data_IF_770822338111
#
_entry.id   IF_770822338111
#
_cell.length_a   1.000
_cell.length_b   1.000
_cell.length_c   1.000
_cell.angle_alpha   90.00
_cell.angle_beta   90.00
_cell.angle_gamma   90.00
#
_symmetry.space_group_name_H-M   'P 1'
#
loop_
_entity.id
_entity.type
_entity.pdbx_description
1 polymer ?
#
# COMPACT_ATOMS: atom_id res chain seq x y z
N UNK A 1 35.08 3.50 -23.75
CA UNK A 1 34.82 2.73 -22.90
C UNK A 1 33.37 3.15 -22.03
N UNK A 2 32.92 1.87 -22.43
CA UNK A 2 31.49 1.80 -22.12
C UNK A 2 31.60 1.99 -20.43
N UNK A 3 30.54 2.96 -19.86
CA UNK A 3 30.83 3.20 -18.21
C UNK A 3 30.07 1.90 -17.94
N UNK A 4 30.12 0.93 -16.70
CA UNK A 4 29.76 0.32 -16.15
C UNK A 4 28.67 0.97 -15.24
N UNK A 5 27.44 0.43 -15.97
CA UNK A 5 26.30 0.55 -15.15
C UNK A 5 26.29 -0.47 -14.37
N UNK A 6 27.31 -0.53 -13.42
CA UNK A 6 27.47 -1.86 -12.49
C UNK A 6 26.54 -1.88 -11.55
N UNK A 7 25.21 -2.28 -11.12
CA UNK A 7 24.66 -2.28 -10.08
C UNK A 7 23.14 -3.71 -10.57
N UNK A 8 22.81 -3.61 -10.01
CA UNK A 8 21.36 -4.40 -9.72
C UNK A 8 20.29 -4.35 -10.96
N UNK A 9 20.01 -4.84 -11.90
CA UNK A 9 19.43 -4.35 -12.70
C UNK A 9 17.58 -4.11 -12.10
N UNK A 10 17.15 -4.55 -11.04
CA UNK A 10 15.90 -4.50 -10.35
C UNK A 10 15.91 -3.27 -9.37
N UNK A 11 17.14 -2.58 -9.12
CA UNK A 11 17.16 -1.73 -8.40
C UNK A 11 16.87 -0.17 -9.16
N UNK A 12 15.63 0.57 -9.07
CA UNK A 12 15.78 2.20 -9.93
C UNK A 12 16.25 3.33 -8.57
N UNK A 13 15.84 3.24 -7.97
CA UNK A 13 16.20 4.22 -6.87
C UNK A 13 16.70 3.46 -5.19
N UNK A 14 17.74 4.36 -4.80
CA UNK A 14 18.39 3.93 -3.38
C UNK A 14 18.31 5.42 -2.52
N UNK A 15 19.11 4.91 -1.38
CA UNK A 15 19.12 6.31 -0.33
C UNK A 15 17.74 7.01 0.05
N UNK A 16 16.46 6.16 0.08
CA UNK A 16 15.19 6.61 0.15
C UNK A 16 15.12 6.65 2.04
N UNK A 17 14.10 6.84 2.48
CA UNK A 17 14.26 6.23 4.23
C UNK A 17 12.50 6.28 4.06
N UNK A 18 12.43 4.86 4.46
CA UNK A 18 11.38 4.33 4.67
C UNK A 18 9.84 4.76 3.84
N UNK A 19 10.41 4.25 2.75
CA UNK A 19 9.12 4.58 1.38
C UNK A 19 7.88 3.89 2.05
N UNK A 20 6.75 4.52 2.00
CA UNK A 20 5.60 4.12 2.28
C UNK A 20 4.53 3.70 1.04
N UNK A 21 4.59 5.39 0.55
CA UNK A 21 3.30 5.06 -0.80
C UNK A 21 3.79 5.34 -1.82
N UNK A 22 3.35 4.70 -2.78
CA UNK A 22 4.25 4.67 -4.30
C UNK A 22 3.23 4.81 -5.08
N UNK A 23 3.19 5.73 -6.50
CA UNK A 23 2.11 5.44 -7.59
C UNK A 23 3.34 5.86 -8.52
N UNK A 24 2.53 4.61 -9.81
CA UNK A 24 3.23 5.25 -10.97
C UNK A 24 2.42 5.86 -11.90
N UNK A 25 2.85 7.30 -12.25
CA UNK A 25 2.56 8.17 -13.68
C UNK A 25 2.10 7.32 -14.83
N UNK A 26 1.62 7.95 -15.24
CA UNK A 26 1.23 7.61 -16.79
C UNK A 26 2.43 7.82 -18.16
N UNK A 27 3.25 8.91 -17.43
CA UNK A 27 4.95 8.32 -18.16
C UNK A 27 5.46 7.79 -17.77
N UNK A 28 5.21 6.69 -17.17
CA UNK A 28 6.58 5.53 -16.56
C UNK A 28 7.28 5.78 -15.51
N UNK A 29 7.35 7.31 -15.01
CA UNK A 29 7.94 7.61 -13.64
C UNK A 29 6.97 6.84 -12.34
N UNK A 30 7.50 7.18 -11.38
CA UNK A 30 6.86 6.78 -10.08
C UNK A 30 7.19 8.07 -9.19
N UNK A 31 5.86 8.10 -7.89
CA UNK A 31 6.04 9.59 -7.28
C UNK A 31 6.11 8.11 -5.90
N UNK A 32 7.05 8.34 -5.23
CA UNK A 32 7.26 7.74 -3.70
C UNK A 32 7.51 8.48 -2.69
N UNK A 33 6.56 8.26 -1.15
CA UNK A 33 6.51 8.97 -0.24
C UNK A 33 7.68 8.50 0.71
N UNK A 34 7.88 9.15 1.73
CA UNK A 34 8.90 9.05 2.96
C UNK A 34 7.91 8.73 4.12
N UNK A 35 7.85 7.75 4.98
CA UNK A 35 6.68 7.81 5.92
C UNK A 35 7.35 8.80 6.83
N UNK A 36 8.28 9.22 7.20
CA UNK A 36 8.48 10.10 8.55
C UNK A 36 9.00 11.48 8.07
N UNK A 37 9.76 11.60 6.96
CA UNK A 37 9.90 12.98 6.43
C UNK A 37 8.88 13.79 5.70
N UNK A 38 7.39 13.04 4.94
CA UNK A 38 6.51 13.82 4.25
C UNK A 38 7.57 13.86 2.59
N UNK A 39 8.40 13.75 2.76
CA UNK A 39 9.23 13.89 1.30
C UNK A 39 8.27 13.24 0.24
N UNK A 40 8.29 13.46 -1.08
CA UNK A 40 7.79 13.05 -1.74
C UNK A 40 9.02 13.39 -3.20
N UNK A 41 9.23 11.76 -3.97
CA UNK A 41 10.48 12.54 -4.84
C UNK A 41 9.68 11.22 -5.46
N UNK A 42 10.32 11.93 -6.52
CA UNK A 42 10.25 10.91 -8.58
C UNK A 42 11.26 10.43 -8.74
N UNK A 43 11.10 9.43 -9.06
CA UNK A 43 11.57 8.04 -9.23
C UNK A 43 11.82 7.41 -10.58
N UNK A 44 12.83 7.29 -11.85
CA UNK A 44 12.60 7.13 -12.65
C UNK A 44 13.26 5.87 -12.84
N UNK A 45 12.29 4.56 -14.80
CA UNK A 45 13.01 3.52 -14.57
C UNK A 45 13.78 3.27 -15.30
N UNK A 46 15.08 4.44 -16.04
CA UNK A 46 16.27 4.38 -16.18
C UNK A 46 17.16 4.88 -15.41
N UNK A 47 16.75 4.55 -14.11
CA UNK A 47 18.17 4.93 -12.79
C UNK A 47 18.73 6.50 -12.85
N UNK A 48 17.91 7.40 -13.27
CA UNK A 48 18.37 8.46 -13.07
C UNK A 48 17.96 9.06 -11.45
N UNK A 49 19.27 9.51 -11.16
CA UNK A 49 18.96 10.11 -9.70
C UNK A 49 17.57 10.54 -9.53
N UNK A 50 17.03 10.14 -8.30
CA UNK A 50 15.65 10.39 -7.98
C UNK A 50 15.41 11.71 -7.42
N UNK A 51 14.21 12.20 -7.57
CA UNK A 51 13.96 14.19 -7.56
C UNK A 51 13.23 14.60 -6.21
N UNK A 52 12.92 15.35 -5.58
CA UNK A 52 12.20 15.85 -4.69
C UNK A 52 11.26 17.04 -5.41
N UNK A 53 10.21 16.42 -5.02
CA UNK A 53 8.91 17.17 -5.64
C UNK A 53 8.49 18.15 -4.78
N UNK A 54 8.39 18.05 -3.63
CA UNK A 54 7.52 18.10 -2.62
C UNK A 54 7.65 17.80 -1.10
N UNK A 55 7.40 18.58 -0.11
CA UNK A 55 6.63 17.27 1.38
C UNK A 55 5.44 18.20 2.09
N UNK A 56 5.43 16.48 2.50
CA UNK A 56 3.95 17.01 3.02
C UNK A 56 4.01 17.28 4.82
N UNK A 57 3.31 18.06 5.04
CA UNK A 57 3.29 18.46 6.56
C UNK A 57 2.76 17.06 7.33
N UNK A 58 3.59 16.13 7.91
CA UNK A 58 3.24 14.96 8.58
C UNK A 58 3.70 14.47 9.98
N UNK A 59 2.80 14.22 11.07
CA UNK A 59 3.55 13.99 12.14
C UNK A 59 4.01 12.07 12.38
N UNK A 60 4.85 11.88 12.00
CA UNK A 60 5.35 10.29 12.39
C UNK A 60 5.64 9.77 13.48
N UNK A 61 5.23 10.58 14.77
CA UNK A 61 5.00 9.72 16.10
C UNK A 61 4.17 8.39 15.69
N UNK A 62 4.79 7.55 16.80
CA UNK A 62 4.34 5.80 15.99
C UNK A 62 4.84 5.57 15.31
N UNK A 63 3.70 4.84 14.56
CA UNK A 63 3.55 4.23 13.09
C UNK A 63 2.64 5.02 11.90
N UNK A 64 2.32 6.63 12.69
CA UNK A 64 2.36 7.59 11.75
C UNK A 64 3.24 8.10 10.82
N UNK A 65 2.64 8.78 10.08
CA UNK A 65 3.37 9.65 9.32
C UNK A 65 2.76 9.84 7.54
N UNK A 66 4.04 9.76 6.34
CA UNK A 66 3.20 9.30 5.07
C UNK A 66 2.90 7.98 4.81
N UNK A 67 1.66 7.67 5.01
CA UNK A 67 1.52 6.41 4.80
C UNK A 67 0.85 5.81 3.65
N UNK A 68 0.31 6.34 2.99
CA UNK A 68 -0.14 5.63 1.45
C UNK A 68 -0.29 7.13 -0.05
N UNK A 69 -0.66 6.63 -0.92
CA UNK A 69 -0.72 7.20 -2.20
C UNK A 69 -1.46 7.14 -2.92
N UNK A 70 -1.97 7.38 -3.77
CA UNK A 70 -3.23 7.08 -5.18
C UNK A 70 -3.33 8.31 -6.19
N UNK A 71 -3.07 7.81 -7.31
CA UNK A 71 -3.54 8.95 -8.58
C UNK A 71 -4.92 8.88 -8.52
N UNK A 72 -5.35 10.09 -8.96
CA UNK A 72 -6.43 10.75 -9.45
C UNK A 72 -7.05 9.86 -10.79
N UNK A 73 -8.06 9.26 -10.71
CA UNK A 73 -8.72 8.29 -11.87
C UNK A 73 -8.70 9.32 -13.12
N UNK A 74 -8.49 10.32 -13.10
CA UNK A 74 -8.63 11.29 -13.74
C UNK A 74 -7.01 12.16 -13.48
N UNK A 75 -6.40 11.56 -13.09
CA UNK A 75 -4.86 12.18 -13.58
C UNK A 75 -4.21 13.45 -14.63
N UNK A 76 -4.49 12.25 -15.90
CA UNK A 76 -4.04 12.91 -16.98
C UNK A 76 -4.81 14.55 -17.22
N UNK A 77 -5.94 14.68 -16.38
CA UNK A 77 -6.72 16.09 -16.43
C UNK A 77 -6.70 17.23 -15.31
N UNK A 78 -6.38 16.62 -14.28
CA UNK A 78 -6.29 17.26 -12.97
C UNK A 78 -4.67 17.20 -12.12
N UNK A 79 -4.38 16.24 -12.49
CA UNK A 79 -2.88 16.30 -12.27
C UNK A 79 -2.57 15.77 -10.95
N UNK A 80 -3.75 15.07 -10.01
CA UNK A 80 -4.12 14.99 -8.85
C UNK A 80 -3.75 13.89 -8.19
N UNK A 81 -2.37 13.97 -7.14
CA UNK A 81 -2.28 13.08 -6.22
C UNK A 81 -3.41 13.05 -4.85
N UNK A 82 -3.78 11.98 -4.33
CA UNK A 82 -4.24 11.62 -3.29
C UNK A 82 -3.06 10.99 -2.35
N UNK A 83 -3.27 11.31 -1.16
CA UNK A 83 -2.44 10.93 -0.27
C UNK A 83 -3.27 10.44 1.69
N UNK A 84 -2.87 9.55 1.87
CA UNK A 84 -3.26 9.24 3.50
C UNK A 84 -1.77 9.44 4.35
N UNK A 85 -2.13 10.92 5.40
CA UNK A 85 -1.27 11.18 6.19
C UNK A 85 -1.65 11.10 7.76
N UNK A 86 -0.69 11.26 8.62
CA UNK A 86 -1.45 11.13 9.92
C UNK A 86 -1.00 13.03 10.48
N UNK A 87 -1.38 13.77 10.93
CA UNK A 87 -1.02 14.75 11.48
C UNK A 87 -1.02 14.76 13.08
N UNK A 88 -1.31 15.81 13.59
CA UNK A 88 -0.88 15.53 15.72
C UNK A 88 -2.32 15.65 16.09
N UNK A 89 -3.49 15.47 15.61
CA UNK A 89 -4.58 15.42 15.93
C UNK A 89 -5.33 13.80 15.17
N UNK A 90 -5.04 13.92 14.03
CA UNK A 90 -5.72 12.76 13.21
C UNK A 90 -4.83 11.90 12.01
N UNK A 91 -5.76 11.28 11.59
CA UNK A 91 -5.63 10.37 10.00
C UNK A 91 -6.33 11.17 9.34
N UNK A 92 -5.81 11.45 7.58
CA UNK A 92 -6.82 11.93 6.79
C UNK A 92 -6.49 11.68 5.63
N UNK A 93 -7.33 11.99 4.97
CA UNK A 93 -7.01 12.36 2.63
C UNK A 93 -6.92 13.61 2.46
N UNK A 94 -5.46 13.63 1.90
CA UNK A 94 -5.39 14.90 1.29
C UNK A 94 -5.26 14.87 -0.20
N UNK A 95 -5.60 16.42 -1.53
CA UNK A 95 -5.32 15.76 -2.73
C UNK A 95 -4.77 17.07 -3.16
N UNK A 96 -3.67 16.89 -3.74
CA UNK A 96 -2.66 18.14 -4.32
C UNK A 96 -2.33 17.71 -6.00
N UNK A 97 -2.22 18.66 -7.07
CA UNK A 97 -1.65 18.63 -8.11
C UNK A 97 0.21 18.67 -7.35
N UNK A 98 1.09 18.16 -8.04
CA UNK A 98 2.76 17.51 -7.77
C UNK A 98 3.21 18.83 -7.32
N UNK A 99 3.83 19.39 -6.35
CA UNK A 99 4.36 20.77 -6.15
C UNK A 99 3.31 22.07 -6.05
N UNK A 100 1.96 21.40 -5.72
CA UNK A 100 0.58 22.50 -5.53
C UNK A 100 0.84 22.21 -3.75
N UNK A 101 -0.33 23.11 -2.90
CA UNK A 101 -1.03 22.97 -1.81
C UNK A 101 -2.10 21.73 -1.46
N UNK A 102 -1.95 20.99 -0.42
CA UNK A 102 -2.27 20.33 -0.21
C UNK A 102 -4.08 20.46 0.08
N UNK A 103 -5.21 19.99 -0.03
CA UNK A 103 -6.33 20.39 0.35
C UNK A 103 -6.53 19.03 1.25
N UNK A 104 -7.87 19.09 2.37
CA UNK A 104 -8.36 17.72 3.31
C UNK A 104 -9.63 17.24 2.07
N UNK A 105 -9.36 16.33 1.72
CA UNK A 105 -10.87 15.31 1.37
C UNK A 105 -11.92 14.72 2.33
N UNK A 106 -10.66 13.83 3.36
CA UNK A 106 -11.17 13.13 4.60
C UNK A 106 -10.55 13.40 5.81
N UNK A 107 -11.10 14.20 7.05
CA UNK A 107 -10.62 14.38 7.79
C UNK A 107 -11.26 13.50 9.47
N UNK A 108 -9.96 13.71 10.38
CA UNK A 108 -10.64 13.01 11.58
C UNK A 108 -10.91 11.90 12.02
N UNK A 109 -10.64 10.76 10.66
CA UNK A 109 -10.00 9.63 10.78
C UNK A 109 -9.07 9.14 12.05
N UNK A 110 -9.71 8.54 13.35
CA UNK A 110 -8.62 8.34 14.61
C UNK A 110 -7.62 8.18 14.42
N UNK A 111 -6.35 8.43 15.34
CA UNK A 111 -5.05 8.25 14.90
C UNK A 111 -4.69 7.88 16.47
N UNK A 112 -3.49 6.49 16.22
CA UNK A 112 -2.76 6.03 17.85
C UNK A 112 -1.46 5.88 17.38
N UNK A 113 -0.61 5.64 18.63
CA UNK A 113 0.84 5.19 18.62
C UNK A 113 1.00 3.69 17.70
N UNK A 114 -0.06 3.01 17.14
CA UNK A 114 -0.24 1.97 15.91
C UNK A 114 -1.09 1.67 15.39
N UNK A 115 -1.60 0.95 13.99
CA UNK A 115 -2.55 0.77 13.51
C UNK A 115 -3.31 2.18 12.88
N UNK A 116 -2.60 2.86 12.29
CA UNK A 116 -2.91 4.11 11.71
C UNK A 116 -3.92 3.42 10.10
N UNK A 117 -3.21 2.61 9.60
CA UNK A 117 -3.97 2.12 8.26
C UNK A 117 -3.05 2.92 7.45
N UNK A 118 -3.69 3.71 5.99
CA UNK A 118 -3.01 4.12 5.11
C UNK A 118 -3.09 2.98 3.51
N UNK A 119 -4.18 2.32 3.03
CA UNK A 119 -4.42 2.14 2.19
C UNK A 119 -5.26 3.24 1.60
N UNK A 120 -5.29 3.05 0.27
CA UNK A 120 -5.73 3.95 -1.17
C UNK A 120 -5.57 3.30 -2.17
N UNK A 121 -7.03 3.39 -2.26
CA UNK A 121 -7.35 2.78 -4.00
C UNK A 121 -8.47 3.53 -4.33
N UNK A 122 -8.40 3.96 -5.30
CA UNK A 122 -9.60 4.12 -6.45
C UNK A 122 -10.25 3.01 -7.25
N UNK A 123 -11.26 2.43 -6.70
CA UNK A 123 -11.80 2.01 -7.94
C UNK A 123 -12.38 2.09 -9.36
N UNK A 124 -12.40 0.87 -10.37
CA UNK A 124 -13.21 1.19 -11.55
C UNK A 124 -14.27 2.38 -11.72
N UNK A 125 -14.98 2.80 -11.03
CA UNK A 125 -16.23 3.45 -10.81
C UNK A 125 -15.95 4.28 -10.67
N UNK A 126 -14.16 4.86 -10.45
CA UNK A 126 -14.19 6.37 -9.52
C UNK A 126 -14.26 6.55 -7.78
N UNK A 127 -14.81 5.42 -7.25
CA UNK A 127 -14.60 5.50 -5.69
C UNK A 127 -13.45 5.10 -5.07
N UNK A 128 -13.05 6.07 -4.24
CA UNK A 128 -11.30 6.37 -3.11
C UNK A 128 -12.12 5.50 -2.25
N UNK A 129 -11.60 4.16 -2.45
CA UNK A 129 -11.32 3.27 -1.08
C UNK A 129 -10.42 3.59 0.06
N UNK A 130 -10.53 4.08 1.23
CA UNK A 130 -9.86 4.43 2.34
C UNK A 130 -9.75 3.30 3.20
N UNK A 131 -7.90 2.68 3.54
CA UNK A 131 -8.00 1.64 4.52
C UNK A 131 -7.37 2.22 5.63
N UNK A 132 -7.97 2.16 6.92
CA UNK A 132 -7.74 2.68 8.13
C UNK A 132 -7.45 1.65 9.30
N UNK A 133 -6.73 1.99 10.32
CA UNK A 133 -6.51 1.23 11.26
C UNK A 133 -7.28 1.09 12.60
N UNK A 134 -7.28 0.17 13.44
CA UNK A 134 -8.14 0.44 14.91
C UNK A 134 -7.30 1.01 16.06
N UNK A 135 -5.99 2.04 15.36
CA UNK A 135 -5.42 2.66 16.62
C UNK A 135 -5.18 1.75 17.83
N UNK A 136 -5.13 0.73 17.83
CA UNK A 136 -4.63 -0.31 19.18
C UNK A 136 -5.70 -0.52 20.07
N UNK A 137 -6.93 -0.35 19.18
CA UNK A 137 -8.40 0.18 20.37
C UNK A 137 -9.20 -0.81 19.17
N UNK A 138 -9.57 -1.93 19.73
CA UNK A 138 -10.39 -3.12 18.62
C UNK A 138 -12.13 -2.60 18.80
N UNK A 139 -12.53 -2.19 19.70
CA UNK A 139 -13.89 -2.10 19.96
C UNK A 139 -14.22 -0.96 18.75
N UNK A 140 -13.40 -0.40 18.25
CA UNK A 140 -13.57 1.66 17.34
C UNK A 140 -13.74 0.28 16.14
N UNK A 141 -12.89 -0.43 16.09
CA UNK A 141 -13.16 -1.70 14.53
C UNK A 141 -14.79 -1.59 14.38
N UNK A 142 -15.57 -1.98 15.65
CA UNK A 142 -16.71 -2.91 15.44
C UNK A 142 -18.25 -1.34 15.52
N UNK A 143 -17.05 -0.26 15.93
CA UNK A 143 -18.14 0.81 16.72
C UNK A 143 -18.93 1.38 14.90
N UNK A 144 -20.05 1.64 14.43
CA UNK A 144 -20.34 1.80 13.11
C UNK A 144 -20.39 3.26 13.37
N UNK A 145 -20.12 4.15 14.15
CA UNK A 145 -19.51 5.71 13.65
C UNK A 145 -18.97 6.18 13.73
N UNK A 146 -17.87 5.02 14.17
CA UNK A 146 -15.88 5.45 14.28
C UNK A 146 -15.45 5.13 12.66
N UNK A 147 -14.34 5.99 12.30
CA UNK A 147 -13.44 5.76 11.21
C UNK A 147 -12.61 4.41 11.15
N UNK A 148 -12.13 4.38 12.78
CA UNK A 148 -11.48 3.31 12.99
C UNK A 148 -11.38 1.81 12.58
N UNK A 149 -10.52 1.09 11.86
CA UNK A 149 -10.46 -0.45 11.68
C UNK A 149 -11.68 -0.23 10.62
N UNK A 150 -11.28 0.42 9.56
CA UNK A 150 -12.69 0.57 8.46
C UNK A 150 -11.97 0.53 7.10
N UNK A 151 -12.87 -0.02 5.92
CA UNK A 151 -12.41 0.34 5.02
C UNK A 151 -13.57 0.90 4.57
N UNK A 152 -13.28 2.86 3.83
CA UNK A 152 -14.18 3.80 4.26
C UNK A 152 -14.09 3.38 2.03
N UNK A 153 -15.74 4.21 1.55
CA UNK A 153 -15.70 4.40 0.20
C UNK A 153 -16.71 6.15 0.47
N UNK A 154 -15.72 6.43 -0.52
CA UNK A 154 -15.76 8.03 -0.77
C UNK A 154 -15.74 8.28 -2.03
N UNK A 155 -16.07 9.62 -2.25
CA UNK A 155 -15.72 10.59 -3.65
C UNK A 155 -14.85 11.19 -3.86
N UNK A 156 -14.59 11.83 -5.11
CA UNK A 156 -13.25 12.13 -5.21
C UNK A 156 -13.32 13.85 -4.41
N UNK A 157 -14.54 13.82 -4.02
CA UNK A 157 -14.29 15.23 -2.93
C UNK A 157 -14.97 14.71 -0.99
N UNK A 158 -14.58 13.31 -0.91
CA UNK A 158 -14.48 13.32 0.42
C UNK A 158 -16.17 12.54 0.52
N UNK A 159 -17.53 12.78 -0.16
CA UNK A 159 -18.58 12.67 0.33
C UNK A 159 -18.70 10.80 0.32
N UNK A 160 -19.60 10.41 1.08
CA UNK A 160 -19.87 9.12 1.09
C UNK A 160 -20.45 8.52 0.06
N UNK A 161 -20.02 7.45 -0.93
CA UNK A 161 -20.51 6.68 -1.52
C UNK A 161 -21.96 5.94 -0.91
N UNK A 162 -22.75 6.01 -0.94
CA UNK A 162 -23.70 5.11 -0.91
C UNK A 162 -24.57 5.45 0.78
N UNK A 163 -25.40 5.20 1.89
CA UNK A 163 -25.55 5.69 3.30
C UNK A 163 -24.43 5.95 3.83
N UNK A 164 -23.51 5.71 3.85
CA UNK A 164 -22.51 6.18 4.65
C UNK A 164 -21.19 5.70 4.04
N UNK A 165 -19.97 6.42 4.79
CA UNK A 165 -18.86 6.18 4.39
C UNK A 165 -17.97 4.61 4.78
N UNK A 166 -18.71 4.16 5.46
CA UNK A 166 -18.47 3.05 6.08
C UNK A 166 -18.72 2.07 4.85
N UNK A 167 -17.27 1.03 4.33
CA UNK A 167 -17.61 -0.27 3.32
C UNK A 167 -17.89 -1.17 3.80
N UNK A 168 -16.81 -1.45 4.63
CA UNK A 168 -16.33 -2.64 5.52
C UNK A 168 -15.83 -1.92 6.79
N UNK A 169 -16.11 -3.29 7.99
CA UNK A 169 -15.65 -2.97 9.22
C UNK A 169 -14.94 -4.24 9.97
N UNK A 170 -13.97 -4.12 11.27
CA UNK A 170 -13.61 -5.36 11.93
C UNK A 170 -11.93 -5.68 11.56
N UNK A 171 -11.53 -4.50 10.32
CA UNK A 171 -10.42 -4.51 10.18
C UNK A 171 -9.68 -3.73 11.45
N UNK A 172 -7.89 -4.67 11.87
CA UNK A 172 -7.18 -4.25 12.95
C UNK A 172 -6.27 -3.10 12.22
N UNK A 173 -5.82 -3.35 10.81
CA UNK A 173 -4.58 -1.74 10.22
C UNK A 173 -4.03 -1.99 8.77
N UNK A 174 -5.34 -1.78 7.66
CA UNK A 174 -5.20 -1.97 6.83
C UNK A 174 -4.76 -1.14 5.87
N UNK A 175 -3.44 -1.63 5.52
CA UNK A 175 -2.20 -1.13 4.84
C UNK A 175 -2.02 -1.30 3.49
N UNK A 176 -2.78 -1.86 3.07
CA UNK A 176 -2.70 -1.58 1.62
C UNK A 176 -4.54 -1.98 0.76
N UNK A 177 -4.76 -1.95 0.21
CA UNK A 177 -6.28 -2.15 -0.61
C UNK A 177 -5.45 -2.37 -2.22
N UNK A 178 -6.13 -3.73 -2.97
CA UNK A 178 -5.85 -3.80 -4.62
C UNK A 178 -7.08 -4.28 -4.90
N UNK A 179 -7.94 -4.12 -6.17
CA UNK A 179 -8.86 -4.56 -7.08
C UNK A 179 -8.41 -5.84 -7.42
N UNK A 180 -9.09 -6.67 -7.06
CA UNK A 180 -9.55 -8.33 -7.93
C UNK A 180 -10.32 -8.10 -9.00
N UNK A 181 -10.49 -9.19 -10.22
CA UNK A 181 -11.19 -8.99 -11.28
C UNK A 181 -12.96 -8.70 -10.88
N UNK A 182 -13.07 -9.42 -9.38
CA UNK A 182 -14.87 -9.47 -8.75
C UNK A 182 -14.43 -8.94 -7.21
N UNK A 183 -13.77 -8.50 -6.41
CA UNK A 183 -13.67 -7.97 -5.42
C UNK A 183 -12.44 -7.05 -5.29
N UNK A 184 -12.66 -6.21 -3.88
CA UNK A 184 -11.25 -5.99 -3.54
C UNK A 184 -10.93 -6.70 -2.45
N UNK A 185 -9.54 -6.03 -1.93
CA UNK A 185 -9.01 -7.36 -1.35
C UNK A 185 -8.09 -6.01 -0.10
N UNK A 186 -7.84 -6.43 0.69
CA UNK A 186 -7.12 -5.37 1.91
C UNK A 186 -6.42 -5.95 3.13
N UNK A 187 -4.82 -6.27 2.74
CA UNK A 187 -4.03 -6.41 3.48
C UNK A 187 -4.32 -5.88 5.10
N UNK A 188 -4.24 -6.44 5.98
CA UNK A 188 -4.48 -5.83 7.25
C UNK A 188 -3.42 -6.91 8.07
N UNK A 189 -2.75 -5.46 8.89
CA UNK A 189 -1.68 -6.02 9.40
C UNK A 189 -2.20 -6.49 11.21
N UNK A 190 -1.75 -7.63 11.55
CA UNK A 190 -2.48 -7.73 12.63
C UNK A 190 -0.75 -7.36 13.76
N UNK A 191 -1.24 -6.36 15.20
CA UNK A 191 -0.28 -5.97 16.08
C UNK A 191 0.65 -7.77 16.96
N UNK A 192 -0.48 -8.69 16.68
CA UNK A 192 0.06 -9.73 17.28
C UNK A 192 -0.87 -10.93 17.10
N UNK A 193 -0.19 -11.76 15.85
CA UNK A 193 -0.82 -13.19 16.27
C UNK A 193 -0.58 -13.52 14.09
N UNK A 194 -1.00 -13.72 13.10
CA UNK A 194 -1.02 -13.82 11.53
C UNK A 194 -2.00 -12.32 11.04
N UNK A 195 -1.37 -11.55 10.06
CA UNK A 195 -1.66 -10.78 9.52
C UNK A 195 -2.55 -11.64 8.15
N UNK A 196 -3.77 -10.73 7.38
CA UNK A 196 -4.54 -11.42 6.72
C UNK A 196 -4.80 -10.82 5.64
N UNK A 197 -5.32 -11.24 4.34
CA UNK A 197 -5.88 -10.66 3.59
C UNK A 197 -6.84 -10.85 3.78
N UNK A 198 -8.01 -9.71 3.65
CA UNK A 198 -9.28 -9.57 3.85
C UNK A 198 -10.34 -9.93 2.11
N UNK A 199 -10.84 -10.40 1.68
CA UNK A 199 -12.00 -10.11 0.86
C UNK A 199 -13.26 -9.08 0.98
N UNK A 200 -13.14 -8.06 0.80
CA UNK A 200 -13.72 -6.65 1.00
C UNK A 200 -15.10 -6.34 0.47
N UNK A 201 -16.11 -6.55 1.09
CA UNK A 201 -17.56 -6.48 0.47
C UNK A 201 -18.37 -5.15 0.92
N UNK A 202 -19.36 -4.89 0.03
CA UNK A 202 -20.17 -3.17 0.91
C UNK A 202 -20.62 -4.33 1.79
N UNK A 203 -20.53 -3.73 3.53
CA UNK A 203 -21.56 -4.12 4.48
C UNK A 203 -20.74 -5.41 5.32
N UNK A 204 -19.67 -5.74 5.14
CA UNK A 204 -18.96 -6.71 5.39
C UNK A 204 -18.13 -6.29 6.64
N UNK A 205 -18.02 -7.75 7.29
CA UNK A 205 -17.88 -7.26 8.77
C UNK A 205 -16.51 -8.44 8.81
N UNK A 206 -15.69 -8.40 9.05
CA UNK A 206 -13.97 -9.21 8.94
C UNK A 206 -13.31 -9.17 10.52
N UNK A 207 -14.00 -8.99 11.33
CA UNK A 207 -14.29 -8.80 12.62
C UNK A 207 -14.05 -10.45 13.47
N UNK A 208 -13.77 -10.44 14.85
CA UNK A 208 -13.41 -11.57 15.04
C UNK A 208 -14.92 -12.68 15.21
N UNK A 209 -16.04 -12.28 15.26
CA UNK A 209 -17.28 -12.56 14.78
C UNK A 209 -17.86 -12.69 13.47
N UNK A 210 -17.04 -11.83 12.39
CA UNK A 210 -17.28 -12.06 10.84
C UNK A 210 -16.98 -12.68 10.02
N UNK A 211 -17.03 -12.38 9.02
CA UNK A 211 -16.13 -13.34 7.78
C UNK A 211 -15.11 -13.59 7.99
N UNK A 212 -14.44 -14.99 7.73
CA UNK A 212 -12.97 -15.76 7.56
C UNK A 212 -11.89 -14.62 6.42
N UNK A 213 -10.77 -14.55 6.75
CA UNK A 213 -10.22 -13.97 5.78
C UNK A 213 -9.70 -14.96 4.36
N UNK A 214 -9.75 -14.02 3.61
CA UNK A 214 -9.59 -15.15 2.38
C UNK A 214 -7.80 -15.53 2.33
N UNK A 215 -6.68 -15.20 3.18
CA UNK A 215 -5.44 -15.58 3.51
C UNK A 215 -5.20 -15.10 4.88
N UNK A 216 -4.24 -16.22 5.65
CA UNK A 216 -3.87 -15.80 6.80
C UNK A 216 -2.47 -16.24 6.30
N UNK A 217 -1.87 -15.03 6.80
CA UNK A 217 0.16 -15.28 6.78
C UNK A 217 0.25 -15.30 8.34
N UNK A 218 1.55 -16.23 8.38
CA UNK A 218 1.64 -16.14 10.06
C UNK A 218 3.08 -15.00 10.24
N UNK A 219 2.92 -14.39 11.57
CA UNK A 219 3.18 -13.24 11.61
C UNK A 219 5.23 -13.52 11.36
N UNK A 220 5.79 -14.42 11.41
CA UNK A 220 6.84 -14.30 11.19
C UNK A 220 7.13 -14.46 9.50
N UNK A 221 6.21 -14.24 8.26
CA UNK A 221 6.15 -14.18 7.06
C UNK A 221 5.53 -13.19 6.70
N UNK A 222 4.97 -12.52 7.80
CA UNK A 222 4.05 -11.39 7.48
C UNK A 222 4.61 -9.98 7.72
N UNK A 223 4.24 -8.92 8.01
CA UNK A 223 4.52 -7.57 8.17
C UNK A 223 3.98 -6.93 6.65
N UNK A 224 2.40 -7.60 5.99
CA UNK A 224 1.68 -7.11 5.01
C UNK A 224 1.74 -5.54 4.86
N UNK A 225 2.29 -4.78 3.81
CA UNK A 225 2.60 -3.39 3.39
C UNK A 225 2.00 -3.37 2.25
N UNK A 226 1.85 -4.20 1.18
CA UNK A 226 1.36 -3.74 -0.08
C UNK A 226 0.70 -4.72 -0.69
N UNK A 227 -0.17 -4.24 -2.06
CA UNK A 227 -1.23 -5.71 -2.41
C UNK A 227 -1.47 -4.95 -4.06
N UNK A 228 -1.18 -5.96 -5.25
CA UNK A 228 -1.57 -5.84 -6.47
C UNK A 228 -1.79 -7.15 -6.89
N UNK A 229 -2.92 -6.98 -8.22
CA UNK A 229 -3.34 -7.93 -8.76
C UNK A 229 -3.20 -7.96 -10.27
N UNK A 230 -2.69 -8.86 -10.80
CA UNK A 230 -2.56 -9.08 -12.33
C UNK A 230 -2.94 -10.43 -12.98
N UNK A 231 -4.06 -10.09 -13.56
CA UNK A 231 -4.38 -11.29 -13.94
C UNK A 231 -5.18 -12.33 -13.05
N UNK A 232 -4.83 -13.53 -12.51
CA UNK A 232 -5.28 -14.65 -11.20
C UNK A 232 -3.91 -14.46 -10.69
N UNK A 233 -3.14 -13.61 -10.56
CA UNK A 233 -1.78 -13.51 -9.74
C UNK A 233 -2.21 -12.15 -8.61
N UNK A 234 -1.85 -12.13 -7.31
CA UNK A 234 -1.97 -11.81 -6.58
C UNK A 234 -0.18 -11.37 -5.46
N UNK A 235 0.27 -10.25 -5.63
CA UNK A 235 1.15 -10.14 -5.25
C UNK A 235 1.14 -9.08 -3.90
N UNK A 236 1.67 -9.71 -2.36
CA UNK A 236 1.46 -9.12 -1.45
C UNK A 236 3.29 -9.09 -0.88
N UNK A 237 3.48 -7.74 -0.52
CA UNK A 237 4.84 -7.03 -0.16
C UNK A 237 4.83 -7.83 1.61
N UNK A 238 5.54 -8.39 1.97
CA UNK A 238 5.63 -8.99 3.13
C UNK A 238 6.96 -8.85 3.76
N UNK A 239 7.17 -7.52 4.55
CA UNK A 239 8.30 -7.31 5.13
C UNK A 239 9.17 -8.01 6.01
N UNK A 240 8.22 -8.52 7.28
CA UNK A 240 8.95 -9.39 8.13
C UNK A 240 9.09 -11.09 7.01
N UNK A 241 8.52 -11.49 6.41
CA UNK A 241 8.64 -12.42 5.41
C UNK A 241 9.99 -12.36 4.06
N UNK A 242 10.48 -10.82 4.69
CA UNK A 242 11.22 -10.48 3.15
C UNK A 242 11.17 -10.61 1.86
N UNK A 243 9.92 -11.08 1.36
CA UNK A 243 9.37 -11.27 -0.04
C UNK A 243 8.68 -10.81 -0.34
N UNK A 244 7.89 -10.73 -1.49
CA UNK A 244 6.88 -10.63 -2.33
C UNK A 244 6.08 -12.08 -2.11
N UNK A 245 5.19 -12.41 -1.74
CA UNK A 245 3.78 -12.94 -1.55
C UNK A 245 3.23 -13.38 -2.65
N UNK A 246 3.39 -14.60 -3.81
CA UNK A 246 2.13 -15.02 -4.53
C UNK A 246 1.29 -15.74 -4.30
N UNK A 247 0.24 -15.44 -4.85
CA UNK A 247 -0.91 -16.17 -4.98
C UNK A 247 -2.06 -15.82 -6.04
N UNK A 248 -2.84 -16.97 -6.19
CA UNK A 248 -3.27 -17.06 -7.39
C UNK A 248 -5.23 -17.11 -6.60
N UNK A 249 -6.12 -16.40 -8.27
CA UNK A 249 -7.73 -16.35 -7.68
C UNK A 249 -7.46 -16.93 -8.91
N UNK A 250 -9.05 -18.08 -8.41
CA UNK A 250 -9.51 -19.10 -9.64
C UNK A 250 -11.02 -18.19 -10.05
N UNK A 251 -11.71 -18.28 -11.06
CA UNK A 251 -12.71 -17.50 -11.47
C UNK A 251 -14.11 -17.08 -10.96
N UNK A 252 -13.92 -17.43 -9.64
CA UNK A 252 -14.80 -16.68 -8.79
C UNK A 252 -14.09 -15.78 -7.49
N UNK A 253 -13.24 -15.49 -8.23
CA UNK A 253 -12.25 -14.59 -7.01
C UNK A 253 -11.70 -15.17 -5.74
N UNK A 254 -11.78 -16.32 -5.25
CA UNK A 254 -10.99 -17.16 -4.50
C UNK A 254 -9.67 -17.29 -4.31
N UNK A 255 -9.06 -17.31 -3.72
CA UNK A 255 -7.43 -17.71 -3.53
C UNK A 255 -7.37 -19.22 -3.54
N UNK A 256 -5.90 -19.69 -4.24
CA UNK A 256 -6.36 -21.20 -4.54
C UNK A 256 -4.48 -21.34 -4.86
N UNK A 257 -4.49 -22.57 -4.16
CA UNK A 257 -3.14 -23.25 -3.95
C UNK A 257 -2.20 -22.05 -2.36
N UNK A 258 -1.02 -22.59 -2.27
CA UNK A 258 -0.41 -22.32 -1.50
C UNK A 258 0.53 -20.89 -1.92
N UNK A 259 0.61 -19.99 -0.98
CA UNK A 259 1.62 -18.93 -1.67
C UNK A 259 3.05 -19.26 -2.13
N UNK A 260 3.57 -18.30 -2.90
CA UNK A 260 4.72 -18.56 -3.46
C UNK A 260 5.98 -17.63 -3.20
N UNK A 261 6.98 -17.63 -3.01
CA UNK A 261 8.17 -17.16 -2.17
C UNK A 261 8.56 -16.25 -3.45
N UNK A 262 8.78 -14.90 -3.62
CA UNK A 262 9.14 -14.17 -4.74
C UNK A 262 10.06 -13.07 -4.16
N UNK A 263 11.29 -13.04 -4.75
CA UNK A 263 12.15 -12.17 -4.60
C UNK A 263 12.70 -12.51 -2.68
N UNK A 264 12.61 -13.49 -2.49
CA UNK A 264 12.84 -14.02 -1.11
C UNK A 264 14.11 -14.08 -0.63
N UNK A 265 14.48 -13.30 0.69
CA UNK A 265 15.82 -12.80 1.43
C UNK A 265 16.67 -11.72 0.55
N UNK A 266 16.22 -11.01 -0.96
CA UNK A 266 17.14 -10.05 -1.89
C UNK A 266 17.21 -8.90 -1.13
N UNK A 267 16.47 -8.26 -0.87
CA UNK A 267 16.34 -6.73 -0.80
C UNK A 267 15.82 -6.83 0.60
N UNK A 268 15.77 -7.36 1.37
CA UNK A 268 15.30 -7.24 3.04
C UNK A 268 13.79 -7.21 3.06
N UNK A 269 13.27 -6.18 3.89
CA UNK A 269 12.18 -5.68 4.01
C UNK A 269 11.19 -5.23 2.87
N UNK A 270 10.16 -5.79 1.94
CA UNK A 270 9.13 -5.76 0.76
C UNK A 270 8.14 -4.66 1.40
N UNK A 271 7.88 -3.94 1.05
CA UNK A 271 6.22 -2.89 1.81
C UNK A 271 5.98 -3.10 0.57
N UNK A 272 5.64 -1.51 -0.14
CA UNK A 272 4.43 -1.57 -1.36
C UNK A 272 5.00 -2.17 -1.99
N UNK A 273 3.74 -2.78 -2.88
CA UNK A 273 3.60 -3.08 -4.66
C UNK A 273 2.79 -2.43 -4.95
N UNK A 274 2.88 -2.20 -6.13
CA UNK A 274 2.68 -1.24 -7.38
C UNK A 274 2.56 -2.25 -8.88
N UNK A 275 1.51 -2.36 -9.56
CA UNK A 275 1.31 -2.57 -11.08
C UNK A 275 2.06 -1.32 -11.94
N UNK A 276 3.08 -1.16 -13.00
CA UNK A 276 2.56 -0.60 -13.99
C UNK A 276 1.96 -0.80 -15.03
N UNK A 277 1.79 -0.14 -15.99
CA UNK A 277 0.90 -0.17 -17.10
C UNK A 277 1.57 -1.40 -17.79
N UNK A 278 2.74 -1.45 -17.58
CA UNK A 278 3.45 -2.90 -18.66
C UNK A 278 3.43 -4.24 -17.77
N UNK A 279 2.73 -4.11 -16.42
CA UNK A 279 2.75 -4.70 -15.72
C UNK A 279 4.02 -5.61 -14.96
N UNK A 280 4.96 -4.75 -14.88
CA UNK A 280 5.98 -5.09 -14.05
C UNK A 280 5.51 -4.41 -12.60
N UNK A 281 6.13 -5.26 -11.62
CA UNK A 281 5.79 -4.88 -9.99
C UNK A 281 6.90 -3.29 -9.90
N UNK A 282 6.46 -2.53 -9.21
CA UNK A 282 7.06 -1.19 -8.34
C UNK A 282 7.49 -2.04 -7.01
N UNK A 283 8.66 -1.62 -6.57
CA UNK A 283 8.24 -2.70 -5.01
C UNK A 283 8.63 -1.35 -3.89
N UNK A 284 8.30 -1.12 -2.37
CA UNK A 284 9.81 0.21 -1.73
C UNK A 284 10.07 -1.39 -0.89
N UNK A 285 11.37 -1.10 -0.41
CA UNK A 285 12.00 -1.42 0.79
C UNK A 285 11.67 -0.51 1.90
N UNK A 286 11.50 -1.41 3.59
CA UNK A 286 11.53 -0.26 4.53
C UNK A 286 12.45 -1.32 5.46
N UNK A 287 13.81 -1.05 5.20
CA UNK A 287 15.26 -1.84 5.70
C UNK A 287 15.64 -0.74 6.97
N UNK A 288 15.30 0.63 7.04
CA UNK A 288 15.67 1.61 7.78
C UNK A 288 14.33 2.13 8.70
N UNK A 289 13.05 1.12 9.12
CA UNK A 289 11.92 1.51 9.94
C UNK A 289 12.26 1.00 11.08
N UNK A 290 13.26 0.84 11.65
CA UNK A 290 13.77 0.54 13.16
C UNK A 290 13.81 -0.95 13.41
N UNK A 291 12.90 -1.99 12.42
CA UNK A 291 12.87 -3.58 12.97
C UNK A 291 14.20 -3.93 11.61
N UNK A 292 13.98 -3.15 10.75
CA UNK A 292 15.61 -4.20 9.63
C UNK A 292 16.57 -3.26 9.93
N UNK A 293 17.20 -4.89 9.22
CA UNK A 293 18.84 -4.57 9.30
C UNK A 293 19.49 -3.66 7.65
N UNK A 294 19.58 -2.48 7.54
CA UNK A 294 19.74 -1.76 6.33
C UNK A 294 21.34 -1.84 5.76
N UNK A 295 21.14 -1.94 4.83
CA UNK A 295 22.70 -2.00 4.33
C UNK A 295 22.57 0.16 3.61
N UNK A 296 24.08 -0.20 3.32
CA UNK A 296 24.29 1.00 2.78
C UNK A 296 23.38 1.80 1.65
N UNK A 297 22.91 1.37 1.08
CA UNK A 297 22.19 1.65 -0.28
C UNK A 297 20.69 1.44 0.20
N UNK A 298 20.27 1.51 1.32
CA UNK A 298 18.74 1.32 1.50
C UNK A 298 18.36 2.55 2.01
N UNK A 299 17.35 2.56 1.47
CA UNK A 299 15.99 1.94 1.11
C UNK A 299 15.66 2.09 -0.24
N UNK A 300 15.35 1.18 -0.91
CA UNK A 300 14.91 1.05 -2.16
C UNK A 300 13.74 1.14 -2.90
N UNK A 301 13.54 1.42 -4.02
CA UNK A 301 12.66 1.21 -5.48
C UNK A 301 13.24 0.31 -5.75
N UNK A 302 12.49 -0.68 -6.28
CA UNK A 302 12.93 -1.89 -7.30
C UNK A 302 11.78 -2.11 -8.35
N UNK A 303 11.91 -1.98 -9.49
CA UNK A 303 10.73 -2.65 -10.86
C UNK A 303 11.55 -3.87 -11.63
N UNK A 304 10.71 -4.48 -11.12
CA UNK A 304 10.88 -5.48 -11.19
C UNK A 304 9.88 -6.69 -12.18
N UNK A 305 9.80 -7.30 -13.38
CA UNK A 305 8.89 -7.92 -14.29
C UNK A 305 8.40 -9.34 -13.29
N UNK A 306 7.41 -9.53 -13.40
CA UNK A 306 7.25 -11.05 -12.15
C UNK A 306 6.88 -12.07 -13.81
N UNK A 307 7.66 -13.42 -13.37
CA UNK A 307 7.67 -15.06 -14.24
C UNK A 307 5.98 -14.49 -14.87
N UNK A 308 6.42 -14.18 -15.95
CA UNK A 308 5.08 -15.14 -16.51
C UNK A 308 4.56 -16.60 -16.69
N UNK A 309 3.63 -16.83 -16.83
CA UNK A 309 3.12 -17.87 -16.70
C UNK A 309 3.22 -18.76 -17.87
N UNK A 310 4.45 -19.34 -18.70
CA UNK A 310 4.28 -19.54 -19.66
C UNK A 310 5.76 -20.12 -19.62
N UNK A 311 6.91 -20.19 -19.31
CA UNK A 311 8.00 -20.48 -18.96
C UNK A 311 8.64 -21.83 -18.09
N UNK A 312 8.83 -23.04 -18.48
CA UNK A 312 9.14 -23.93 -17.09
C UNK A 312 9.86 -23.85 -16.50
N UNK A 313 10.13 -22.50 -15.82
CA UNK A 313 10.84 -22.04 -14.52
C UNK A 313 9.87 -22.55 -13.09
N UNK A 314 10.97 -23.37 -12.24
CA UNK A 314 9.94 -23.12 -11.18
C UNK A 314 10.26 -21.80 -10.58
N UNK A 315 8.66 -21.39 -9.92
CA UNK A 315 9.34 -19.85 -8.62
C UNK A 315 10.33 -20.00 -7.78
#
# INVERSE_FOLDING_TARGET
TEDEQDGDPNVVATGLTVPTGLVVLPDGTAVVGERDSGRLLQVFPDRSPARELMTLPVDAGGDGGLLGLALSPTFGEDGLVYAYLSTATDNRVVRFPLGGTPNPVLTGIPRGEVGNGGGLLFGPDGTLYVGTGDTGVPALAQDPVSLAGKVLAIDVFGQPVGDGPVFSRGHQDVTALCQGPLQLYATDEAPSGPDVLDAVTPGGDVGPDGADPALEVPAAEGGLGGCAVSGPYVFLGAMDGRQVRVTQLDGSGDLVGEPQPFLADQYGRLRTVVLDPSGALWITTSNRDGVGTPEADDDRVLRVVPPSSGSDSPL
#
